data_IF_069575678428
#
_entry.id   IF_069575678428
#
_cell.length_a   1.000
_cell.length_b   1.000
_cell.length_c   1.000
_cell.angle_alpha   90.00
_cell.angle_beta   90.00
_cell.angle_gamma   90.00
#
_symmetry.space_group_name_H-M   'P 1'
#
loop_
_entity.id
_entity.type
_entity.pdbx_description
1 polymer ?
#
# COMPACT_ATOMS: atom_id res chain seq x y z
N UNK A 1 12.96 -12.83 -5.41
CA UNK A 1 14.38 -12.57 -5.21
C UNK A 1 14.57 -12.39 -3.51
N UNK A 2 14.57 -12.92 -2.75
CA UNK A 2 14.72 -12.33 -1.60
C UNK A 2 15.86 -13.31 -0.58
N UNK A 3 17.27 -13.01 -0.33
CA UNK A 3 18.13 -13.10 0.52
C UNK A 3 17.41 -13.16 1.44
N UNK A 4 17.92 -14.44 2.62
CA UNK A 4 17.55 -14.68 4.34
C UNK A 4 18.15 -14.39 4.90
N UNK A 5 19.62 -14.07 4.39
CA UNK A 5 20.55 -14.36 5.64
C UNK A 5 20.46 -13.24 6.13
N UNK A 6 20.16 -11.84 6.22
CA UNK A 6 19.77 -10.57 6.74
C UNK A 6 18.63 -10.56 7.16
N UNK A 7 18.08 -11.27 8.19
CA UNK A 7 16.87 -10.63 8.87
C UNK A 7 17.26 -11.43 10.23
N UNK A 8 18.05 -10.73 10.88
CA UNK A 8 17.84 -10.88 12.53
C UNK A 8 18.14 -9.59 12.73
N UNK A 9 17.15 -8.73 13.23
CA UNK A 9 16.97 -7.14 14.26
C UNK A 9 15.70 -7.28 13.87
N UNK A 10 14.35 -7.18 14.92
CA UNK A 10 13.40 -6.25 14.94
C UNK A 10 12.49 -6.09 13.95
N UNK A 11 12.48 -6.39 12.49
CA UNK A 11 11.82 -6.22 11.12
C UNK A 11 11.09 -7.57 11.22
N UNK A 12 9.38 -7.79 11.40
CA UNK A 12 8.74 -8.85 10.33
C UNK A 12 8.07 -7.88 9.21
N UNK A 13 8.40 -9.06 7.98
CA UNK A 13 8.08 -8.84 6.69
C UNK A 13 7.14 -9.82 6.82
N UNK A 14 5.86 -9.28 6.39
CA UNK A 14 4.62 -10.17 6.01
C UNK A 14 5.05 -10.23 4.26
N UNK A 15 5.57 -10.83 3.60
CA UNK A 15 5.31 -11.55 1.97
C UNK A 15 4.15 -12.11 2.09
N UNK A 16 3.43 -11.26 1.13
CA UNK A 16 2.14 -12.27 0.14
C UNK A 16 2.65 -11.50 -1.21
N UNK A 17 3.35 -12.93 -1.79
CA UNK A 17 3.57 -12.95 -2.74
C UNK A 17 2.23 -13.02 -3.81
N UNK A 18 1.93 -12.76 -4.43
CA UNK A 18 0.37 -12.74 -5.12
C UNK A 18 0.96 -12.86 -6.65
N UNK A 19 0.76 -14.05 -6.95
CA UNK A 19 1.19 -14.51 -8.41
C UNK A 19 0.51 -13.08 -9.04
N UNK A 20 2.03 -12.46 -10.00
CA UNK A 20 1.69 -12.03 -11.44
C UNK A 20 2.61 -13.34 -12.13
N UNK A 21 1.12 -13.95 -13.29
CA UNK A 21 1.43 -14.87 -13.80
C UNK A 21 2.41 -13.97 -14.86
N UNK A 22 3.75 -13.92 -14.91
CA UNK A 22 4.26 -13.94 -16.53
C UNK A 22 4.59 -14.72 -17.38
N UNK A 23 4.58 -14.99 -18.81
CA UNK A 23 4.39 -15.89 -19.59
C UNK A 23 6.25 -16.30 -19.88
N UNK A 24 6.24 -17.27 -19.22
CA UNK A 24 7.41 -18.01 -19.11
C UNK A 24 8.37 -17.62 -20.84
N UNK A 25 9.24 -17.19 -20.82
CA UNK A 25 10.33 -17.50 -21.46
C UNK A 25 11.59 -18.05 -20.69
N UNK A 26 12.23 -19.26 -21.41
CA UNK A 26 13.25 -19.55 -21.36
C UNK A 26 13.67 -20.54 -19.79
N UNK A 27 14.63 -21.57 -19.82
CA UNK A 27 15.21 -22.21 -18.43
C UNK A 27 16.16 -21.99 -18.01
N UNK A 28 16.46 -21.84 -16.82
CA UNK A 28 17.83 -21.49 -16.17
C UNK A 28 17.57 -22.21 -14.56
N UNK A 29 17.81 -23.07 -14.22
CA UNK A 29 17.81 -24.10 -13.26
C UNK A 29 18.62 -23.28 -12.35
N UNK A 30 18.49 -22.79 -10.87
CA UNK A 30 18.84 -23.32 -9.94
C UNK A 30 18.41 -23.19 -8.27
N UNK A 31 18.56 -23.40 -6.93
CA UNK A 31 18.14 -23.48 -5.83
C UNK A 31 17.06 -23.30 -5.14
N UNK A 32 16.38 -23.83 -4.20
CA UNK A 32 15.42 -24.55 -3.79
C UNK A 32 14.92 -23.77 -2.88
N UNK A 33 13.40 -23.20 -3.31
CA UNK A 33 12.52 -21.72 -2.68
C UNK A 33 11.74 -22.59 -1.90
N UNK A 34 11.78 -23.62 -1.57
CA UNK A 34 9.90 -24.58 -1.11
C UNK A 34 9.84 -24.41 0.55
N UNK A 35 10.64 -23.93 1.24
CA UNK A 35 10.54 -23.85 2.89
C UNK A 35 9.57 -22.63 2.98
N UNK A 36 9.65 -21.28 2.47
CA UNK A 36 8.47 -19.82 3.06
C UNK A 36 7.46 -19.52 1.68
N UNK A 37 7.49 -20.93 0.53
CA UNK A 37 5.85 -20.72 0.08
C UNK A 37 5.13 -21.45 0.80
N UNK A 38 5.36 -22.60 1.86
CA UNK A 38 4.26 -23.15 2.95
C UNK A 38 3.43 -22.56 3.31
N UNK A 39 3.77 -21.20 3.51
CA UNK A 39 2.49 -19.96 4.08
C UNK A 39 1.65 -19.69 3.30
N UNK A 40 2.27 -19.23 2.16
CA UNK A 40 1.86 -18.92 1.12
C UNK A 40 1.27 -19.72 0.40
N UNK A 41 0.70 -20.64 0.50
CA UNK A 41 -0.19 -21.63 0.00
C UNK A 41 -1.31 -21.84 0.68
N UNK A 42 -1.47 -21.52 1.92
CA UNK A 42 -2.86 -21.84 2.88
C UNK A 42 -3.66 -21.06 1.89
N UNK A 43 -5.01 -21.48 2.24
CA UNK A 43 -6.24 -20.75 1.52
C UNK A 43 -6.50 -19.89 3.07
N UNK A 44 -7.27 -18.58 2.45
CA UNK A 44 -7.93 -17.73 3.24
C UNK A 44 -8.78 -18.10 4.24
N UNK A 45 -8.50 -18.43 5.83
CA UNK A 45 -9.68 -19.12 6.78
C UNK A 45 -11.23 -18.58 5.77
N UNK A 46 -12.26 -19.02 6.72
CA UNK A 46 -13.54 -18.22 6.65
C UNK A 46 -14.21 -17.01 7.51
N UNK A 47 -12.65 -17.29 8.57
CA UNK A 47 -12.90 -15.75 9.52
C UNK A 47 -11.99 -14.89 8.87
N UNK A 48 -10.49 -14.82 8.04
CA UNK A 48 -10.11 -14.03 7.73
C UNK A 48 -10.79 -13.46 6.12
N UNK A 49 -11.37 -14.67 5.75
CA UNK A 49 -12.52 -13.87 4.83
C UNK A 49 -13.63 -12.97 4.43
N UNK A 50 -14.13 -13.35 5.81
CA UNK A 50 -15.72 -12.69 6.60
C UNK A 50 -14.95 -11.08 7.08
N UNK A 51 -13.85 -11.35 7.49
CA UNK A 51 -13.05 -10.21 8.21
C UNK A 51 -12.74 -9.52 7.02
N UNK A 52 -11.89 -9.57 5.76
CA UNK A 52 -11.48 -8.76 5.38
C UNK A 52 -12.71 -8.24 4.22
N UNK A 53 -14.13 -9.15 3.87
CA UNK A 53 -15.09 -8.38 2.83
C UNK A 53 -15.50 -7.11 3.77
N UNK A 54 -15.80 -7.96 4.86
CA UNK A 54 -16.28 -7.09 6.02
C UNK A 54 -15.75 -5.44 5.81
N UNK A 55 -14.76 -5.40 6.13
CA UNK A 55 -13.64 -4.30 6.27
C UNK A 55 -13.83 -3.38 4.83
N UNK A 56 -13.71 -3.98 3.36
CA UNK A 56 -13.83 -3.33 2.52
C UNK A 56 -15.52 -3.08 2.32
N UNK A 57 -16.28 -3.56 2.33
CA UNK A 57 -17.38 -3.31 2.61
C UNK A 57 -18.02 -1.98 3.65
N UNK A 58 -17.20 -1.52 4.17
CA UNK A 58 -17.31 -0.07 4.66
C UNK A 58 -16.53 1.31 4.29
N UNK A 59 -15.26 0.61 3.19
CA UNK A 59 -14.83 1.91 2.86
C UNK A 59 -14.62 1.57 1.10
N UNK A 60 -15.42 0.84 0.37
CA UNK A 60 -15.60 0.49 -0.21
C UNK A 60 -17.63 0.73 -0.99
N UNK A 61 -17.73 1.29 -1.80
CA UNK A 61 -19.49 0.49 -2.66
C UNK A 61 -19.77 -0.76 -2.57
N UNK A 62 -20.73 -1.46 -1.67
CA UNK A 62 -21.27 -2.52 -2.30
C UNK A 62 -21.58 -3.05 -3.02
N UNK A 63 -22.02 -2.32 -3.99
CA UNK A 63 -22.66 -2.60 -5.20
C UNK A 63 -21.28 -2.71 -6.23
N UNK A 64 -20.06 -2.23 -6.12
CA UNK A 64 -18.78 -2.19 -6.50
C UNK A 64 -18.33 -3.58 -6.51
N UNK A 65 -18.10 -3.65 -4.71
CA UNK A 65 -17.71 -5.00 -4.38
C UNK A 65 -17.81 -6.28 -5.11
N UNK A 66 -19.42 -6.31 -5.08
CA UNK A 66 -20.12 -7.39 -5.48
C UNK A 66 -19.99 -7.85 -7.06
N UNK A 67 -19.90 -6.21 -8.37
CA UNK A 67 -19.64 -6.37 -9.34
C UNK A 67 -18.43 -7.26 -9.48
N UNK A 68 -17.07 -6.54 -8.79
CA UNK A 68 -16.00 -7.39 -8.95
C UNK A 68 -15.89 -9.00 -8.58
N UNK A 69 -16.38 -9.16 -7.04
CA UNK A 69 -16.85 -10.80 -6.76
C UNK A 69 -17.35 -11.48 -8.27
N UNK A 70 -18.43 -11.13 -8.20
CA UNK A 70 -19.54 -11.38 -9.34
C UNK A 70 -18.44 -11.41 -10.42
N UNK A 71 -18.22 -10.66 -11.27
CA UNK A 71 -17.22 -10.74 -12.32
C UNK A 71 -16.32 -12.12 -12.10
N UNK A 72 -15.46 -11.97 -11.41
CA UNK A 72 -14.30 -13.26 -10.83
C UNK A 72 -15.16 -14.88 -10.81
N UNK A 73 -16.79 -14.63 -10.38
CA UNK A 73 -17.07 -15.93 -10.30
C UNK A 73 -17.55 -16.57 -11.82
N UNK A 74 -18.18 -15.63 -12.48
CA UNK A 74 -18.57 -15.96 -14.19
C UNK A 74 -16.84 -16.08 -14.64
N UNK A 75 -16.25 -15.28 -14.33
CA UNK A 75 -15.12 -15.74 -14.92
C UNK A 75 -14.39 -17.22 -14.90
N UNK A 76 -14.51 -17.72 -13.48
CA UNK A 76 -14.06 -19.46 -13.07
C UNK A 76 -15.40 -19.67 -13.83
N UNK A 77 -16.51 -19.97 -14.22
CA UNK A 77 -17.61 -20.54 -14.69
C UNK A 77 -17.22 -20.97 -15.88
N UNK A 78 -16.98 -19.67 -16.62
CA UNK A 78 -16.86 -19.60 -18.33
C UNK A 78 -15.14 -20.88 -18.21
N UNK A 79 -14.50 -20.56 -17.60
CA UNK A 79 -13.24 -21.24 -17.84
C UNK A 79 -13.36 -22.83 -17.74
N UNK A 80 -14.36 -22.69 -16.67
CA UNK A 80 -14.68 -24.50 -16.68
C UNK A 80 -15.43 -24.65 -17.89
N UNK A 81 -16.31 -23.91 -18.93
CA UNK A 81 -16.73 -24.69 -19.75
C UNK A 81 -16.41 -24.51 -21.30
N UNK A 82 -15.43 -23.77 -21.11
CA UNK A 82 -14.23 -23.53 -22.34
C UNK A 82 -13.37 -24.13 -22.34
N UNK A 83 -13.47 -25.47 -21.19
CA UNK A 83 -11.96 -26.28 -20.63
C UNK A 83 -10.83 -25.65 -20.51
N UNK A 84 -10.77 -25.12 -20.01
CA UNK A 84 -9.68 -23.90 -19.87
C UNK A 84 -8.86 -23.44 -20.62
N UNK A 85 -9.27 -23.31 -22.13
CA UNK A 85 -8.72 -22.06 -23.32
C UNK A 85 -8.37 -21.27 -22.81
N UNK A 86 -9.19 -20.61 -21.96
CA UNK A 86 -8.33 -19.06 -21.59
C UNK A 86 -7.89 -19.22 -20.01
N UNK A 87 -6.31 -19.62 -20.12
CA UNK A 87 -5.57 -19.83 -18.42
C UNK A 87 -6.16 -19.15 -17.44
N UNK A 88 -6.07 -17.68 -17.72
CA UNK A 88 -6.26 -16.48 -16.50
C UNK A 88 -7.87 -16.16 -16.51
N UNK A 89 -8.77 -16.82 -16.86
CA UNK A 89 -9.86 -16.46 -17.20
C UNK A 89 -10.53 -14.59 -17.44
N UNK A 90 -9.69 -14.23 -18.04
CA UNK A 90 -9.74 -12.84 -18.97
C UNK A 90 -11.09 -12.32 -19.03
N UNK A 91 -11.60 -11.23 -18.96
CA UNK A 91 -13.13 -11.02 -18.43
C UNK A 91 -13.25 -9.53 -19.25
N UNK A 92 -11.96 -8.85 -19.78
CA UNK A 92 -11.81 -7.28 -20.05
C UNK A 92 -11.40 -6.47 -19.05
N UNK A 93 -11.30 -5.22 -19.83
CA UNK A 93 -10.75 -4.19 -18.78
C UNK A 93 -12.05 -3.89 -17.89
N UNK A 94 -11.35 -3.54 -16.49
CA UNK A 94 -12.92 -2.75 -15.63
C UNK A 94 -13.03 -1.29 -14.96
N UNK A 95 -11.53 -0.87 -15.61
CA UNK A 95 -11.58 0.79 -15.82
C UNK A 95 -11.55 1.56 -16.76
N UNK A 96 -11.73 0.62 -18.20
CA UNK A 96 -11.85 1.11 -19.93
C UNK A 96 -10.61 1.15 -20.46
N UNK A 97 -9.23 0.74 -19.61
CA UNK A 97 -8.19 0.58 -19.97
C UNK A 97 -7.43 -0.37 -19.87
N UNK A 98 -6.67 -0.71 -18.86
CA UNK A 98 -5.04 -1.21 -18.20
C UNK A 98 -5.52 -2.01 -17.24
N UNK A 99 -6.64 -1.93 -16.39
CA UNK A 99 -6.74 -2.74 -14.98
C UNK A 99 -8.16 -3.80 -15.67
N UNK A 100 -7.64 -5.11 -15.33
CA UNK A 100 -8.30 -6.10 -15.83
C UNK A 100 -8.56 -6.67 -14.41
N UNK A 101 -9.54 -8.00 -14.66
CA UNK A 101 -9.91 -9.15 -13.49
C UNK A 101 -9.33 -10.11 -14.16
N UNK A 102 -9.34 -11.43 -13.60
CA UNK A 102 -8.92 -12.65 -13.62
C UNK A 102 -9.78 -13.15 -12.81
N UNK A 103 -10.01 -15.01 -13.22
CA UNK A 103 -10.81 -15.31 -11.69
C UNK A 103 -10.31 -15.45 -10.74
N UNK A 104 -8.87 -15.68 -10.42
CA UNK A 104 -8.58 -15.49 -8.94
C UNK A 104 -8.36 -13.70 -8.42
N UNK A 105 -8.64 -13.07 -8.48
CA UNK A 105 -8.16 -11.05 -8.46
C UNK A 105 -8.89 -11.00 -7.22
N UNK A 106 -10.25 -11.58 -7.19
CA UNK A 106 -11.02 -10.95 -6.34
C UNK A 106 -10.35 -11.82 -4.78
N UNK A 107 -10.14 -13.28 -5.15
CA UNK A 107 -9.35 -14.16 -3.89
C UNK A 107 -7.98 -13.20 -3.43
N UNK A 108 -7.20 -12.64 -4.32
CA UNK A 108 -6.53 -12.45 -3.83
C UNK A 108 -6.22 -10.88 -3.68
N UNK A 109 -7.54 -10.00 -3.94
CA UNK A 109 -7.74 -8.37 -2.99
C UNK A 109 -7.81 -9.02 -1.61
N UNK A 110 -8.55 -9.88 -1.25
CA UNK A 110 -8.50 -10.25 0.37
C UNK A 110 -7.60 -10.74 0.89
N UNK A 111 -6.55 -11.55 0.37
CA UNK A 111 -5.42 -11.72 0.94
C UNK A 111 -4.44 -10.46 1.32
N UNK A 112 -4.89 -9.80 0.14
CA UNK A 112 -3.48 -8.57 0.37
C UNK A 112 -4.48 -8.07 1.22
N UNK A 113 -5.52 -7.57 1.13
CA UNK A 113 -6.44 -6.75 2.87
C UNK A 113 -6.35 -7.73 3.91
N UNK A 114 -6.49 -8.64 3.89
CA UNK A 114 -5.46 -9.50 5.06
C UNK A 114 -4.01 -9.27 5.66
N UNK A 115 -3.16 -9.12 4.93
CA UNK A 115 -1.51 -8.87 4.84
C UNK A 115 -1.34 -7.63 5.44
N UNK A 116 -2.50 -6.54 5.05
CA UNK A 116 -1.90 -4.73 5.12
C UNK A 116 -2.61 -5.29 6.92
N UNK A 117 -3.67 -5.65 7.03
CA UNK A 117 -4.13 -5.72 8.47
C UNK A 117 -3.07 -5.93 8.86
N UNK A 118 -2.68 -7.44 8.73
CA UNK A 118 -1.86 -8.30 9.85
C UNK A 118 -0.27 -7.40 9.76
N UNK A 119 -0.05 -6.28 8.98
CA UNK A 119 1.23 -5.39 9.02
C UNK A 119 1.07 -4.67 9.98
N UNK A 120 -0.50 -3.73 10.08
CA UNK A 120 -0.78 -2.37 11.05
C UNK A 120 -0.63 -3.34 12.23
N UNK A 121 -1.17 -4.69 12.21
CA UNK A 121 -1.66 -5.51 13.42
C UNK A 121 -0.55 -5.40 14.32
N UNK A 122 0.87 -6.13 13.74
CA UNK A 122 2.10 -6.12 13.89
C UNK A 122 2.82 -4.89 14.65
N UNK A 123 2.81 -3.63 13.76
CA UNK A 123 3.52 -2.77 14.16
C UNK A 123 3.07 -2.00 15.40
N UNK A 124 1.73 -2.06 15.50
CA UNK A 124 1.06 -1.43 16.83
C UNK A 124 1.09 -2.65 18.09
N UNK A 125 1.95 -3.56 17.62
CA UNK A 125 1.99 -5.15 18.68
C UNK A 125 0.45 -5.31 18.94
N UNK A 126 0.02 -5.06 18.58
CA UNK A 126 -1.98 -5.82 18.14
C UNK A 126 -1.75 -7.08 18.38
N UNK A 127 -1.14 -8.06 18.15
CA UNK A 127 -1.16 -9.72 17.96
C UNK A 127 -1.61 -10.46 19.49
N UNK A 128 -2.37 -11.42 19.24
CA UNK A 128 -3.41 -12.09 20.06
C UNK A 128 -2.17 -13.38 20.35
N UNK A 129 -0.86 -13.38 20.24
CA UNK A 129 -0.56 -14.23 20.28
C UNK A 129 0.33 -14.56 21.67
N UNK A 130 -0.28 -14.94 23.00
CA UNK A 130 0.43 -15.46 23.82
C UNK A 130 1.91 -15.42 24.02
N UNK A 131 2.36 -15.56 23.20
CA UNK A 131 4.20 -15.87 23.47
C UNK A 131 4.93 -14.14 24.00
N UNK A 132 4.67 -13.98 25.07
CA UNK A 132 5.50 -12.47 25.41
C UNK A 132 7.19 -12.22 25.21
N UNK A 133 7.13 -12.24 24.38
CA UNK A 133 8.39 -11.10 24.06
C UNK A 133 8.33 -10.29 22.18
N UNK A 134 7.31 -9.69 22.21
CA UNK A 134 7.01 -8.54 20.98
C UNK A 134 7.98 -7.70 21.35
N UNK A 135 8.77 -6.99 20.71
CA UNK A 135 9.52 -5.68 21.15
C UNK A 135 8.36 -4.60 20.64
N UNK A 136 8.31 -3.62 21.44
CA UNK A 136 8.11 -2.39 21.39
C UNK A 136 7.91 -1.43 19.96
N UNK A 137 9.31 -2.54 19.37
CA UNK A 137 9.02 -1.53 17.95
C UNK A 137 9.14 -2.20 16.78
N UNK A 138 8.82 -3.08 16.43
CA UNK A 138 8.31 -4.39 15.40
C UNK A 138 7.44 -3.12 14.35
N UNK A 139 8.29 -3.11 12.94
CA UNK A 139 7.25 -2.33 12.05
C UNK A 139 7.19 -3.80 10.86
N UNK A 140 5.99 -3.52 10.21
CA UNK A 140 4.91 -4.64 10.11
C UNK A 140 5.41 -3.72 8.26
N UNK A 141 5.59 -5.05 6.99
CA UNK A 141 5.89 -4.58 5.59
C UNK A 141 4.86 -5.33 5.13
N UNK A 142 3.86 -5.17 4.39
CA UNK A 142 3.14 -5.71 3.41
C UNK A 142 3.47 -5.53 1.68
N UNK A 143 4.58 -6.60 1.35
CA UNK A 143 4.95 -6.69 0.38
C UNK A 143 4.09 -7.47 -0.64
N UNK A 144 2.95 -6.93 -0.65
CA UNK A 144 1.92 -7.12 -1.86
C UNK A 144 1.67 -7.19 -3.23
N UNK A 145 0.87 -7.62 -3.84
CA UNK A 145 0.82 -7.28 -5.42
C UNK A 145 -1.13 -7.31 -5.48
N UNK A 146 -2.21 -7.31 -6.01
CA UNK A 146 -1.97 -5.75 -6.70
C UNK A 146 -1.52 -4.70 -5.40
N UNK A 147 -1.59 -3.69 -6.25
CA UNK A 147 -1.44 -2.33 -5.41
C UNK A 147 -3.59 -1.64 -5.33
N UNK A 148 -3.07 -0.82 -4.65
CA UNK A 148 -4.29 -0.18 -3.53
C UNK A 148 -4.74 1.18 -3.75
N UNK A 149 -3.86 2.11 -4.20
CA UNK A 149 -3.80 4.06 -3.49
C UNK A 149 -4.97 4.13 -5.18
N UNK A 150 -4.95 3.91 -6.09
CA UNK A 150 -5.52 3.88 -7.18
C UNK A 150 -7.29 3.79 -6.70
N UNK A 151 -7.68 2.91 -6.25
CA UNK A 151 -8.50 2.35 -6.30
C UNK A 151 -9.31 3.32 -5.45
N UNK A 152 -10.44 3.76 -5.93
CA UNK A 152 -11.92 4.67 -5.12
C UNK A 152 -12.75 4.06 -4.87
N UNK A 153 -13.66 5.37 -3.99
CA UNK A 153 -14.77 4.13 -3.56
C UNK A 153 -15.49 3.00 -4.09
N UNK A 154 -15.84 3.50 -5.56
CA UNK A 154 -17.08 3.15 -6.49
C UNK A 154 -16.43 1.99 -7.49
N UNK A 155 -15.18 2.49 -7.67
CA UNK A 155 -14.78 1.98 -9.38
C UNK A 155 -13.06 1.58 -9.01
N UNK A 156 -11.99 0.49 -9.57
CA UNK A 156 -11.05 0.28 -9.98
C UNK A 156 -10.52 0.94 -10.66
N UNK A 157 -9.12 1.39 -10.83
CA UNK A 157 -7.93 2.52 -11.48
C UNK A 157 -6.86 1.94 -11.27
N UNK A 158 -5.90 2.07 -12.53
CA UNK A 158 -4.97 1.94 -12.33
C UNK A 158 -3.51 0.63 -11.68
N UNK A 159 -4.28 -0.42 -12.04
CA UNK A 159 -4.08 -1.76 -11.59
C UNK A 159 -4.76 -2.24 -10.11
N UNK A 160 -5.42 -0.78 -9.51
CA UNK A 160 -6.22 -1.33 -8.09
C UNK A 160 -7.54 -1.20 -8.34
N UNK A 161 -8.43 -2.26 -7.20
CA UNK A 161 -9.39 -2.23 -7.29
C UNK A 161 -9.75 -2.90 -5.88
N UNK A 162 -9.05 -2.64 -4.93
CA UNK A 162 -9.21 -2.06 -3.18
C UNK A 162 -8.10 -1.01 -2.92
N UNK A 163 -8.58 -0.67 -1.85
CA UNK A 163 -7.53 0.20 -1.05
C UNK A 163 -7.54 -0.41 0.43
N UNK A 164 -6.41 -1.10 -0.18
CA UNK A 164 -5.79 -1.47 1.61
C UNK A 164 -5.11 -0.91 2.19
N UNK A 165 -4.26 0.04 1.98
CA UNK A 165 -3.56 1.36 3.29
C UNK A 165 -4.98 1.40 4.23
N UNK A 166 -6.21 1.98 3.28
CA UNK A 166 -7.58 2.63 3.83
C UNK A 166 -8.19 1.48 4.74
N UNK A 167 -8.32 0.03 4.18
CA UNK A 167 -8.70 -0.84 4.84
C UNK A 167 -7.88 -1.56 6.14
N UNK A 168 -6.83 -1.57 5.86
CA UNK A 168 -5.74 -1.55 7.48
C UNK A 168 -5.80 -0.38 8.20
N UNK A 169 -5.93 0.94 7.98
CA UNK A 169 -6.50 2.03 8.71
C UNK A 169 -7.92 2.10 9.56
N UNK A 170 -8.83 1.39 8.64
CA UNK A 170 -10.34 1.29 9.18
C UNK A 170 -10.47 0.43 10.45
N UNK A 171 -9.83 -0.69 9.97
CA UNK A 171 -9.79 -2.36 11.01
C UNK A 171 -8.83 -1.47 12.23
N UNK A 172 -7.60 -0.85 12.72
CA UNK A 172 -7.37 -0.23 13.00
C UNK A 172 -8.68 0.37 14.19
N UNK A 173 -8.78 1.61 13.66
CA UNK A 173 -9.61 2.73 14.21
C UNK A 173 -10.91 1.99 14.64
N UNK A 174 -11.39 0.62 13.95
CA UNK A 174 -12.68 -0.02 14.52
C UNK A 174 -12.24 -0.88 15.77
N UNK A 175 -11.05 -1.44 15.97
CA UNK A 175 -10.24 -2.16 17.15
C UNK A 175 -10.04 -0.80 18.37
N UNK A 176 -9.78 0.24 17.82
CA UNK A 176 -9.05 1.62 18.88
C UNK A 176 -9.33 3.23 18.35
N UNK A 177 -10.86 3.21 19.20
CA UNK A 177 -11.12 4.49 18.59
C UNK A 177 -10.77 5.46 19.09
N UNK A 178 -10.15 6.78 18.25
CA UNK A 178 -9.67 7.84 18.69
C UNK A 178 -8.03 7.85 18.24
N UNK A 179 -7.75 6.39 18.20
CA UNK A 179 -5.96 7.14 16.96
C UNK A 179 -6.08 7.66 16.32
N UNK A 180 -5.36 8.49 16.12
CA UNK A 180 -4.73 8.94 14.79
C UNK A 180 -3.80 8.37 13.68
N UNK A 181 -4.03 8.44 12.49
CA UNK A 181 -3.53 7.77 11.87
C UNK A 181 -2.43 8.70 10.58
N UNK A 182 -1.77 8.73 10.32
CA UNK A 182 -1.35 9.32 9.07
C UNK A 182 -0.87 8.39 7.96
N UNK A 183 -1.16 8.66 7.11
CA UNK A 183 -1.32 7.79 5.58
C UNK A 183 -0.45 8.52 4.56
N UNK A 184 0.86 8.03 4.26
CA UNK A 184 2.16 8.93 3.57
C UNK A 184 2.05 8.12 1.90
N UNK A 185 1.75 8.48 1.22
CA UNK A 185 2.66 8.54 -0.13
C UNK A 185 3.19 8.89 -0.98
N UNK A 186 4.12 7.98 -0.76
CA UNK A 186 5.51 8.81 -1.82
C UNK A 186 5.34 7.57 -3.51
N UNK A 187 4.39 6.93 -3.75
CA UNK A 187 4.30 6.42 -4.83
C UNK A 187 4.45 7.83 -5.94
N UNK A 188 4.91 7.58 -7.15
CA UNK A 188 5.10 8.48 -8.14
C UNK A 188 3.45 9.07 -8.62
N UNK A 189 2.81 8.25 -8.63
CA UNK A 189 1.43 8.66 -9.37
C UNK A 189 0.57 9.08 -8.13
N UNK A 190 -0.52 10.07 -8.18
CA UNK A 190 -1.30 10.26 -7.02
C UNK A 190 -2.04 9.25 -6.62
N UNK A 191 -2.63 9.07 -5.72
CA UNK A 191 -3.30 7.94 -4.85
C UNK A 191 -4.94 8.71 -4.72
N UNK A 192 -5.41 9.23 -5.70
CA UNK A 192 -6.97 9.12 -6.06
C UNK A 192 -7.56 8.81 -5.16
N UNK A 193 -7.22 7.54 -5.18
CA UNK A 193 -8.54 6.48 -4.70
C UNK A 193 -9.24 6.81 -2.64
N UNK A 194 -7.61 6.94 -2.35
CA UNK A 194 -7.23 7.69 -0.58
C UNK A 194 -8.03 8.66 -0.45
N UNK A 195 -8.10 9.69 -1.38
CA UNK A 195 -8.17 10.82 -1.43
C UNK A 195 -9.88 11.14 -1.33
N UNK A 196 -10.62 10.10 -2.73
CA UNK A 196 -11.98 9.98 -3.13
C UNK A 196 -12.80 9.21 -1.42
N UNK A 197 -11.64 8.14 -1.56
CA UNK A 197 -12.94 7.42 -0.59
C UNK A 197 -12.54 7.89 1.08
N UNK A 198 -11.86 9.07 1.45
CA UNK A 198 -11.86 9.62 2.88
C UNK A 198 -12.78 11.21 2.73
N UNK A 199 -13.01 11.37 1.59
CA UNK A 199 -14.20 12.60 1.42
C UNK A 199 -15.66 11.63 1.05
N UNK A 200 -15.71 10.45 0.32
CA UNK A 200 -16.74 9.68 0.33
C UNK A 200 -17.76 8.87 1.65
N UNK A 201 -16.69 8.60 2.26
CA UNK A 201 -16.95 8.26 3.68
C UNK A 201 -17.35 8.60 5.02
N UNK A 202 -16.71 9.66 4.52
CA UNK A 202 -17.06 11.00 6.12
C UNK A 202 -17.94 11.19 6.18
N UNK A 203 -19.17 10.89 7.50
CA UNK A 203 -19.98 11.11 8.20
C UNK A 203 -21.44 9.96 7.29
N UNK A 204 -20.67 9.13 6.61
CA UNK A 204 -21.54 8.47 5.93
C UNK A 204 -21.34 6.69 7.05
N UNK A 205 -20.13 6.58 6.99
CA UNK A 205 -19.72 5.43 8.02
C UNK A 205 -19.03 5.71 9.39
N UNK A 206 -19.50 5.22 10.45
CA UNK A 206 -18.93 5.55 12.01
C UNK A 206 -18.51 4.34 12.24
N UNK A 207 -17.57 4.46 13.16
CA UNK A 207 -17.16 3.50 13.99
C UNK A 207 -18.44 3.37 15.11
N UNK A 208 -17.88 1.90 15.58
CA UNK A 208 -19.49 1.75 17.00
C UNK A 208 -19.98 2.73 17.68
N UNK A 209 -18.99 3.73 18.17
CA UNK A 209 -19.46 4.90 18.98
C UNK A 209 -19.99 6.00 18.25
N UNK A 210 -19.92 6.01 17.11
CA UNK A 210 -20.94 7.25 16.18
C UNK A 210 -19.62 8.59 15.84
N UNK A 211 -18.61 7.92 15.70
CA UNK A 211 -17.64 9.37 15.23
C UNK A 211 -17.13 8.49 13.66
N UNK A 212 -17.16 9.97 13.07
CA UNK A 212 -16.46 9.89 11.83
C UNK A 212 -15.09 9.35 11.57
N UNK A 213 -14.75 7.99 11.34
CA UNK A 213 -13.29 7.38 11.81
C UNK A 213 -12.64 8.18 10.51
N UNK A 214 -12.58 9.05 9.36
CA UNK A 214 -11.89 9.23 8.40
C UNK A 214 -11.28 10.55 8.81
N UNK A 215 -11.89 11.34 10.40
CA UNK A 215 -11.83 12.25 10.81
C UNK A 215 -10.49 12.57 11.82
N UNK A 216 -9.71 11.24 11.45
CA UNK A 216 -8.54 10.58 12.49
C UNK A 216 -7.77 9.98 11.85
N UNK A 217 -7.59 10.17 10.09
CA UNK A 217 -6.59 10.13 9.28
C UNK A 217 -6.45 11.15 8.82
N UNK A 218 -5.02 11.41 8.34
CA UNK A 218 -4.31 12.27 7.63
C UNK A 218 -3.57 11.76 6.58
N UNK A 219 -3.92 12.42 5.54
CA UNK A 219 -3.16 11.55 3.81
C UNK A 219 -2.48 12.74 3.21
N UNK A 220 -1.24 12.56 3.18
CA UNK A 220 -0.61 13.29 1.75
C UNK A 220 0.05 12.13 0.78
N UNK A 221 0.36 12.87 0.07
CA UNK A 221 0.47 12.28 -1.39
C UNK A 221 1.62 13.58 -2.09
N UNK A 222 3.05 12.82 -2.02
CA UNK A 222 3.85 13.24 -3.35
C UNK A 222 4.16 12.80 -4.77
N UNK A 223 3.43 12.98 -5.39
CA UNK A 223 3.51 12.52 -7.18
C UNK A 223 3.71 13.88 -8.25
N UNK A 224 4.12 12.63 -8.96
CA UNK A 224 4.72 13.51 -10.71
C UNK A 224 3.08 14.21 -10.84
N UNK A 225 3.35 15.47 -11.50
CA UNK A 225 2.54 16.35 -12.42
C UNK A 225 3.09 17.08 -13.77
N UNK A 226 2.79 16.66 -14.90
CA UNK A 226 1.86 15.76 -15.20
C UNK A 226 2.01 14.28 -15.21
N UNK A 227 0.88 13.32 -15.14
CA UNK A 227 1.17 11.73 -14.67
C UNK A 227 -0.42 11.60 -14.82
N UNK A 228 -0.46 10.47 -14.78
CA UNK A 228 -1.95 9.79 -14.64
C UNK A 228 -1.66 9.46 -12.93
N UNK A 229 -3.16 10.00 -12.38
CA UNK A 229 -4.69 9.79 -12.94
C UNK A 229 -5.10 11.26 -13.23
N UNK A 230 -3.88 12.23 -13.84
CA UNK A 230 -3.95 13.88 -14.18
C UNK A 230 -4.94 14.44 -13.07
N UNK A 231 -4.74 14.47 -11.71
CA UNK A 231 -5.06 15.02 -11.08
C UNK A 231 -3.91 15.53 -9.65
N UNK A 232 -4.38 16.20 -8.68
CA UNK A 232 -3.70 16.54 -7.94
C UNK A 232 -2.56 17.67 -7.68
N UNK A 233 -2.90 18.37 -8.80
CA UNK A 233 -1.96 19.86 -9.34
C UNK A 233 -1.79 20.82 -8.50
N UNK A 234 -2.74 20.86 -7.46
CA UNK A 234 -2.66 22.09 -6.44
C UNK A 234 -2.22 21.30 -5.59
N UNK A 235 -1.04 22.00 -4.57
CA UNK A 235 -0.54 22.20 -3.22
C UNK A 235 -1.34 22.92 -2.42
N UNK A 236 -2.31 22.09 -2.05
CA UNK A 236 -3.04 22.49 -0.66
C UNK A 236 -3.97 21.60 -0.02
N UNK A 237 -3.74 21.51 1.33
CA UNK A 237 -4.55 21.12 2.74
C UNK A 237 -6.31 20.85 1.75
N UNK A 238 -6.80 19.79 1.60
CA UNK A 238 -8.62 19.57 1.17
C UNK A 238 -9.13 18.56 1.71
N UNK A 239 -10.26 18.24 1.57
CA UNK A 239 -11.56 17.41 2.11
C UNK A 239 -11.93 18.24 3.04
N UNK A 240 -13.20 17.15 3.33
CA UNK A 240 -14.08 17.41 4.34
C UNK A 240 -13.44 17.70 5.62
N UNK A 241 -12.57 16.98 5.93
CA UNK A 241 -11.99 16.83 7.18
C UNK A 241 -10.62 17.91 7.23
N UNK A 242 -10.57 18.41 6.59
CA UNK A 242 -9.13 19.62 6.23
C UNK A 242 -7.78 18.39 6.58
N UNK A 243 -7.56 17.12 5.84
CA UNK A 243 -6.98 16.02 6.34
C UNK A 243 -6.36 15.03 4.61
N UNK A 244 -6.31 16.07 3.80
CA UNK A 244 -5.68 15.56 2.10
C UNK A 244 -4.82 16.60 2.12
N UNK A 245 -3.89 16.04 1.63
CA UNK A 245 -2.72 17.11 1.27
C UNK A 245 -1.96 16.53 0.29
N UNK A 246 -2.03 17.23 -0.95
CA UNK A 246 -1.56 17.10 -2.17
C UNK A 246 0.17 17.77 -2.58
N UNK A 247 0.79 17.18 -2.97
CA UNK A 247 2.21 17.53 -3.11
C UNK A 247 2.39 17.20 -4.65
N UNK A 248 2.26 17.88 -5.63
CA UNK A 248 3.05 18.08 -6.90
C UNK A 248 4.24 18.20 -7.00
N UNK A 249 5.09 16.97 -7.96
CA UNK A 249 6.43 16.89 -7.77
C UNK A 249 6.65 17.60 -9.11
N UNK A 250 7.40 17.91 -9.76
CA UNK A 250 7.30 18.45 -10.93
C UNK A 250 8.23 17.31 -12.04
N UNK A 251 8.36 16.68 -13.25
CA UNK A 251 9.23 16.15 -14.05
C UNK A 251 10.68 16.65 -13.96
N UNK A 252 11.79 15.58 -14.03
CA UNK A 252 12.86 15.78 -13.79
C UNK A 252 13.56 15.63 -12.40
N UNK A 253 12.22 16.35 -11.27
CA UNK A 253 12.77 16.17 -9.63
C UNK A 253 13.82 15.04 -9.90
N UNK A 254 15.09 15.12 -8.91
CA UNK A 254 15.62 14.06 -8.01
C UNK A 254 15.40 14.28 -6.41
N UNK A 255 16.02 13.91 -5.69
CA UNK A 255 16.41 13.56 -4.27
C UNK A 255 16.71 15.34 -4.08
N UNK A 256 17.60 15.67 -4.54
CA UNK A 256 18.72 16.66 -4.53
C UNK A 256 17.88 17.57 -5.04
N UNK A 257 17.46 17.96 -6.17
CA UNK A 257 16.56 19.16 -6.30
C UNK A 257 15.29 18.71 -6.71
N UNK A 258 14.45 19.29 -5.60
CA UNK A 258 13.21 19.44 -5.24
C UNK A 258 12.35 18.44 -4.84
N UNK A 259 12.45 17.30 -4.40
CA UNK A 259 11.75 16.20 -4.17
C UNK A 259 11.70 15.74 -2.76
N UNK A 260 13.45 16.62 -1.98
CA UNK A 260 13.92 16.78 -0.42
C UNK A 260 13.14 18.11 0.28
N UNK A 261 13.22 18.77 -0.13
CA UNK A 261 12.73 20.16 -0.14
C UNK A 261 11.05 19.44 -0.02
N UNK A 262 10.10 19.41 -1.18
CA UNK A 262 9.21 18.81 -0.94
C UNK A 262 8.72 17.92 0.66
N UNK A 263 9.47 17.41 0.36
CA UNK A 263 8.97 16.01 1.54
C UNK A 263 9.21 16.81 2.61
N UNK A 264 10.55 17.08 3.07
CA UNK A 264 10.95 18.03 4.28
C UNK A 264 10.26 18.66 4.93
N UNK A 265 9.60 19.85 3.65
CA UNK A 265 8.62 21.38 4.05
C UNK A 265 7.14 21.15 4.36
N UNK A 266 7.16 20.21 3.51
CA UNK A 266 5.16 20.27 3.28
C UNK A 266 4.69 18.49 3.96
N UNK A 267 5.65 17.49 3.18
CA UNK A 267 4.75 16.39 3.93
C UNK A 267 5.44 15.78 5.31
N UNK A 268 6.12 15.90 5.65
CA UNK A 268 6.86 15.86 7.28
C UNK A 268 6.35 16.37 8.24
N UNK A 269 5.86 17.99 8.13
CA UNK A 269 4.87 18.69 9.12
C UNK A 269 3.38 18.56 9.01
N UNK A 270 3.20 18.00 8.02
CA UNK A 270 1.80 17.34 7.30
C UNK A 270 1.54 15.81 8.27
N UNK A 271 2.16 14.67 8.14
CA UNK A 271 2.20 13.59 8.44
C UNK A 271 2.45 13.58 10.02
N UNK A 272 3.80 14.38 10.81
CA UNK A 272 3.45 14.93 12.43
C UNK A 272 3.61 15.90 12.65
N UNK A 273 3.37 17.18 13.20
CA UNK A 273 3.45 18.36 14.22
C UNK A 273 3.49 18.46 15.43
N UNK A 274 4.33 18.15 15.83
CA UNK A 274 5.02 17.42 17.66
C UNK A 274 3.85 18.77 18.45
N UNK A 275 3.05 18.43 19.33
CA UNK A 275 2.56 18.89 20.27
C UNK A 275 0.82 19.22 20.02
N UNK A 276 1.01 19.43 17.99
CA UNK A 276 -0.40 20.05 17.47
C UNK A 276 -1.13 18.42 17.17
N UNK A 277 -0.46 17.76 16.45
CA UNK A 277 -1.44 16.56 15.60
C UNK A 277 0.02 15.68 15.27
N UNK A 278 -0.26 14.54 16.52
CA UNK A 278 0.46 13.55 16.20
C UNK A 278 -0.15 12.33 16.34
N UNK A 279 -0.07 11.53 15.36
CA UNK A 279 0.19 9.80 14.72
C UNK A 279 0.19 9.16 16.11
N UNK A 280 -0.56 7.89 16.29
CA UNK A 280 -0.09 6.40 16.48
C UNK A 280 0.19 5.86 15.63
N UNK A 281 -0.07 6.00 14.56
CA UNK A 281 0.59 4.94 13.18
C UNK A 281 0.94 5.68 11.92
N UNK A 282 2.01 5.70 11.48
CA UNK A 282 2.12 5.96 10.25
C UNK A 282 2.36 5.15 8.90
N UNK A 283 1.12 4.81 8.58
CA UNK A 283 1.08 4.11 7.14
C UNK A 283 1.57 3.91 5.89
N UNK A 284 2.68 3.67 5.19
CA UNK A 284 3.71 4.91 4.11
C UNK A 284 3.31 3.44 2.60
N UNK A 285 2.32 4.14 2.06
CA UNK A 285 2.03 3.60 1.12
C UNK A 285 3.65 3.89 -0.23
N UNK A 286 4.18 2.41 -0.18
CA UNK A 286 5.45 2.84 -0.60
C UNK A 286 5.16 2.35 -2.10
N UNK A 287 4.96 3.12 -3.01
CA UNK A 287 5.67 3.41 -4.36
C UNK A 287 6.94 3.40 -5.01
N UNK A 288 7.51 2.08 -5.70
CA UNK A 288 8.95 2.31 -6.15
C UNK A 288 9.28 3.11 -7.66
N UNK A 289 8.12 3.58 -8.34
CA UNK A 289 8.13 3.84 -9.89
C UNK A 289 8.31 5.47 -10.20
N UNK A 290 9.25 6.16 -8.89
CA UNK A 290 9.62 7.24 -8.91
C UNK A 290 11.23 6.99 -9.10
N UNK A 291 12.02 6.40 -9.38
CA UNK A 291 12.91 5.70 -9.71
C UNK A 291 13.18 6.07 -11.39
N UNK A 292 14.42 6.69 -10.90
CA UNK A 292 14.67 7.09 -12.52
C UNK A 292 14.85 6.20 -13.84
N UNK A 293 14.45 4.96 -13.54
CA UNK A 293 14.59 3.59 -13.99
C UNK A 293 13.75 3.12 -14.66
N UNK A 294 12.72 3.84 -13.55
CA UNK A 294 11.36 2.89 -14.25
C UNK A 294 10.61 4.01 -14.93
N UNK A 295 10.14 3.32 -16.03
CA UNK A 295 9.49 3.93 -17.15
C UNK A 295 8.17 4.65 -17.24
N UNK A 296 7.66 4.63 -16.40
CA UNK A 296 6.10 5.25 -16.46
C UNK A 296 5.74 6.51 -15.57
N UNK A 297 6.97 6.88 -14.87
CA UNK A 297 7.31 8.12 -14.56
C UNK A 297 8.44 8.94 -15.14
N UNK A 298 9.18 10.12 -14.73
CA UNK A 298 10.00 11.31 -15.17
C UNK A 298 10.50 11.68 -14.11
N UNK A 299 10.31 11.43 -12.94
CA UNK A 299 11.20 11.39 -11.32
C UNK A 299 12.52 10.61 -11.69
N UNK A 300 13.05 11.62 -10.98
CA UNK A 300 14.76 10.75 -11.14
C UNK A 300 15.04 10.22 -10.16
N UNK A 301 14.32 9.88 -8.79
CA UNK A 301 14.96 9.38 -7.83
C UNK A 301 15.82 7.66 -8.20
N UNK A 302 16.96 7.84 -7.01
CA UNK A 302 17.92 6.57 -7.24
C UNK A 302 17.59 5.54 -6.21
N UNK A 303 17.84 4.80 -5.96
CA UNK A 303 17.32 3.38 -4.73
C UNK A 303 17.57 3.82 -3.89
N UNK A 304 18.73 4.36 -3.34
CA UNK A 304 19.55 5.61 -1.89
C UNK A 304 18.49 6.47 -1.26
N UNK A 305 17.59 6.88 -2.16
CA UNK A 305 16.98 8.02 -2.26
C UNK A 305 15.84 7.92 -1.03
N UNK A 306 15.42 6.55 -1.61
CA UNK A 306 13.98 6.26 -0.72
C UNK A 306 14.52 5.40 0.74
N UNK A 307 16.03 4.96 1.18
CA UNK A 307 16.49 5.06 2.20
C UNK A 307 16.75 5.54 2.86
N UNK A 308 17.70 7.13 2.22
CA UNK A 308 17.02 8.14 2.94
C UNK A 308 15.99 9.10 3.36
N UNK A 309 15.06 8.93 2.28
CA UNK A 309 13.49 9.28 2.76
C UNK A 309 13.02 8.84 3.86
N UNK A 310 13.03 7.65 3.98
CA UNK A 310 12.71 6.74 5.30
C UNK A 310 13.29 7.11 6.45
N UNK A 311 14.94 7.07 6.56
CA UNK A 311 15.15 7.60 7.54
C UNK A 311 14.86 9.05 7.95
N UNK A 312 14.68 10.04 7.43
CA UNK A 312 14.54 11.14 7.54
C UNK A 312 12.95 10.80 8.39
N UNK A 313 12.18 10.48 7.57
CA UNK A 313 10.76 10.56 8.30
C UNK A 313 10.63 9.75 9.30
N UNK A 314 11.54 8.30 9.76
CA UNK A 314 11.77 7.88 11.09
C UNK A 314 12.73 8.77 12.39
N UNK A 315 13.68 9.83 11.79
CA UNK A 315 13.59 10.77 12.42
C UNK A 315 13.09 11.99 12.87
N UNK A 316 12.05 12.04 12.38
CA UNK A 316 11.06 13.22 12.01
C UNK A 316 9.80 12.58 13.18
N UNK A 317 9.28 11.40 12.91
CA UNK A 317 8.37 10.79 13.58
C UNK A 317 8.74 10.47 15.36
N UNK A 318 9.90 10.57 15.22
CA UNK A 318 10.23 9.85 17.08
C UNK A 318 10.56 11.33 17.71
N UNK A 319 10.27 12.57 17.11
CA UNK A 319 10.14 13.67 17.73
C UNK A 319 9.10 14.40 18.17
N UNK A 320 8.53 13.37 17.88
CA UNK A 320 6.99 13.52 18.79
C UNK A 320 6.59 12.99 20.44
N UNK A 321 5.94 13.85 20.76
CA UNK A 321 6.30 13.89 22.61
C UNK A 321 4.51 13.49 22.85
N UNK A 322 3.73 13.34 22.51
CA UNK A 322 2.48 12.66 23.18
C UNK A 322 1.87 11.11 22.47
N UNK A 323 3.05 10.82 21.86
CA UNK A 323 2.63 9.52 21.03
C UNK A 323 4.21 8.92 20.55
N UNK A 324 4.42 7.88 20.53
CA UNK A 324 5.31 6.93 20.26
C UNK A 324 4.60 6.41 18.27
N UNK A 325 4.79 7.21 17.47
CA UNK A 325 4.16 6.43 16.08
C UNK A 325 4.45 5.35 15.98
N UNK A 326 3.34 4.24 15.45
CA UNK A 326 4.58 2.72 14.78
C UNK A 326 4.14 3.09 13.51
N UNK A 327 5.15 2.45 12.62
CA UNK A 327 5.04 2.56 11.09
C UNK A 327 4.92 1.44 10.76
N UNK A 328 4.64 1.42 9.24
CA UNK A 328 3.79 0.09 8.66
C UNK A 328 3.72 0.99 7.17
N UNK A 329 4.66 0.00 6.29
CA UNK A 329 4.87 0.17 4.40
C UNK A 329 4.11 -0.96 3.89
N UNK A 330 3.38 -0.64 2.85
CA UNK A 330 2.90 -1.58 1.87
C UNK A 330 3.14 -0.98 0.85
N UNK A 331 3.13 -2.06 -0.04
CA UNK A 331 3.90 -2.09 -1.50
C UNK A 331 2.80 -1.62 -2.76
N UNK A 332 2.97 -0.18 -3.12
CA UNK A 332 2.02 -0.04 -4.26
C UNK A 332 2.95 -0.42 -5.76
N UNK A 333 3.45 0.90 -6.71
CA UNK A 333 4.19 0.49 -7.80
C UNK A 333 5.42 0.34 -7.36
N UNK A 334 6.07 0.45 -8.84
CA UNK A 334 7.36 -0.25 -9.11
C UNK A 334 7.48 -1.12 -10.12
N UNK A 335 8.23 -0.64 -11.11
CA UNK A 335 8.13 -1.82 -12.13
C UNK A 335 9.28 -2.17 -12.78
N UNK A 336 10.47 -1.27 -13.06
CA UNK A 336 11.94 -1.66 -13.10
C UNK A 336 11.98 -2.99 -12.07
N UNK A 337 11.95 -3.88 -12.66
CA UNK A 337 12.44 -5.30 -12.79
C UNK A 337 13.96 -5.43 -13.09
N UNK A 338 14.61 -4.96 -13.58
CA UNK A 338 16.27 -5.98 -14.50
C UNK A 338 17.23 -5.30 -13.49
N UNK A 339 17.90 -5.94 -13.43
CA UNK A 339 19.23 -6.08 -12.48
C UNK A 339 20.30 -5.21 -13.13
N UNK A 340 21.46 -4.21 -12.51
CA UNK A 340 22.50 -3.76 -12.84
C UNK A 340 21.73 -3.02 -13.66
N UNK A 341 20.54 -2.31 -13.22
CA UNK A 341 20.21 -0.65 -14.27
C UNK A 341 20.88 0.30 -13.48
N UNK A 342 21.17 1.26 -13.94
CA UNK A 342 21.60 2.41 -13.70
C UNK A 342 20.25 3.06 -12.41
N UNK A 343 20.98 3.59 -11.43
CA UNK A 343 20.16 4.02 -10.21
C UNK A 343 18.87 3.16 -9.60
N UNK A 344 19.20 2.34 -9.97
CA UNK A 344 18.77 0.72 -9.23
C UNK A 344 17.21 0.48 -9.52
N UNK A 345 16.59 -0.89 -9.40
CA UNK A 345 15.37 -1.53 -9.40
C UNK A 345 14.77 -1.34 -8.33
N UNK A 346 13.50 -2.29 -8.22
CA UNK A 346 12.00 -2.22 -7.30
C UNK A 346 13.19 -2.75 -5.93
N UNK A 347 13.52 -4.13 -6.44
CA UNK A 347 14.01 -4.33 -5.39
C UNK A 347 15.56 -3.63 -4.66
N UNK A 348 16.41 -3.16 -5.52
CA UNK A 348 17.27 -2.21 -4.77
C UNK A 348 16.80 -1.59 -3.53
N UNK A 349 15.86 -0.36 -4.12
CA UNK A 349 15.02 0.50 -3.53
C UNK A 349 13.87 0.10 -2.44
N UNK A 350 13.61 -1.03 -2.14
CA UNK A 350 13.08 -1.43 -1.37
C UNK A 350 14.00 -1.99 -0.24
N UNK A 351 14.95 -2.45 -0.64
CA UNK A 351 16.29 -3.21 0.62
C UNK A 351 16.61 -1.69 0.83
N UNK A 352 17.22 -0.89 0.31
CA UNK A 352 17.26 0.69 1.15
C UNK A 352 16.11 1.11 1.61
N UNK A 353 14.97 1.07 1.69
CA UNK A 353 14.22 0.88 2.54
C UNK A 353 14.41 0.30 3.61
N UNK A 354 14.64 -1.03 3.43
CA UNK A 354 14.18 -2.06 4.87
C UNK A 354 15.60 -1.54 5.76
N UNK A 355 16.86 -1.54 5.03
CA UNK A 355 17.95 -1.61 5.78
C UNK A 355 18.01 0.23 6.66
N UNK A 356 17.03 1.28 6.01
CA UNK A 356 16.92 2.08 6.68
C UNK A 356 15.83 1.86 7.93
N UNK A 357 14.95 1.24 7.98
CA UNK A 357 14.29 0.82 9.23
C UNK A 357 15.25 -0.10 10.26
N UNK A 358 16.18 -0.37 9.92
CA UNK A 358 16.95 -1.12 10.78
C UNK A 358 17.80 -0.55 11.39
N UNK A 359 18.46 0.53 10.82
CA UNK A 359 19.68 1.53 11.43
C UNK A 359 18.96 2.42 12.66
#
# INVERSE_FOLDING_TARGET
>A
MYDKDHVSNGLEVHLIDVACIEPQKDGGTDMSTSEYFTELSNPLTPAEISLAESILSKIHDQEYIASLKNNCEQSRQNRIIDEGKNPLGWIGYIDGSDTYLTTESYNVGLRTTCAWIKSVETSLGMSTSTNSNIDDDQIGIALTRPPGHHATYSEANGFCFFNFALAAAFHVLQKQPGIKISILDFDVHFGQGIADILEKCSKKETTDNGEDWTSNIRYVSLHQVPAYPYSGQSRKIQGRNQNVLTIPIHIESTWSCGYRELFTKYALPFVSTPREWEPNLVIVCAGYDALDSDELASVNLVANDFGEMTRILKDHIQKSTLTKPALMFGLEGGYQLRDGVAGGNLSDALMRTIRALQE
#
